data_IF_817279546066
#
_entry.id   IF_817279546066
#
_cell.length_a   1.000
_cell.length_b   1.000
_cell.length_c   1.000
_cell.angle_alpha   90.00
_cell.angle_beta   90.00
_cell.angle_gamma   90.00
#
_symmetry.space_group_name_H-M   'P 1'
#
loop_
_entity.id
_entity.type
_entity.pdbx_description
1 polymer ?
#
# COMPACT_ATOMS: atom_id res chain seq x y z
N UNK A 1 -5.65 -4.96 -37.57
CA UNK A 1 -6.03 -3.62 -37.31
C UNK A 1 -6.12 -3.33 -35.64
N UNK A 2 -5.71 -2.28 -35.20
CA UNK A 2 -6.35 -2.00 -34.06
C UNK A 2 -7.56 -1.03 -34.06
N UNK A 3 -8.21 -1.64 -32.98
CA UNK A 3 -9.38 -0.69 -32.73
C UNK A 3 -8.96 0.55 -32.71
N UNK A 4 -9.86 1.78 -33.23
CA UNK A 4 -9.70 3.10 -33.34
C UNK A 4 -10.96 3.52 -32.28
N UNK A 5 -10.71 4.79 -31.87
CA UNK A 5 -10.76 5.72 -31.25
C UNK A 5 -13.05 5.87 -31.33
N UNK A 6 -13.54 6.06 -31.07
CA UNK A 6 -15.00 5.91 -31.17
C UNK A 6 -16.00 4.56 -31.92
N UNK A 7 -14.28 3.68 -32.37
CA UNK A 7 -15.14 2.14 -32.19
C UNK A 7 -15.94 1.76 -31.73
N UNK A 8 -17.51 1.19 -31.70
CA UNK A 8 -18.14 0.04 -30.66
C UNK A 8 -17.87 -1.45 -31.11
N UNK A 9 -17.12 -1.73 -29.93
CA UNK A 9 -17.37 -3.41 -30.02
C UNK A 9 -17.68 -4.56 -29.23
N UNK A 10 -18.30 -5.54 -29.46
CA UNK A 10 -18.85 -5.96 -28.23
C UNK A 10 -20.47 -5.69 -28.50
N UNK A 11 -21.69 -5.91 -29.49
CA UNK A 11 -22.45 -5.35 -29.83
C UNK A 11 -22.74 -3.91 -29.52
N UNK A 12 -21.84 -3.38 -29.55
CA UNK A 12 -21.93 -1.60 -28.89
C UNK A 12 -22.04 -2.02 -26.92
N UNK A 13 -21.74 -3.12 -26.60
CA UNK A 13 -21.30 -2.82 -24.94
C UNK A 13 -20.70 -1.57 -24.92
N UNK A 14 -19.11 -1.77 -25.41
CA UNK A 14 -17.93 -0.91 -25.31
C UNK A 14 -17.68 -0.20 -26.53
N UNK A 15 -17.62 1.44 -26.20
CA UNK A 15 -16.77 2.68 -26.90
C UNK A 15 -14.98 2.77 -26.99
N UNK A 16 -14.80 2.55 -27.80
CA UNK A 16 -12.88 2.48 -27.35
C UNK A 16 -12.77 3.97 -27.70
N UNK A 17 -12.11 4.03 -26.64
CA UNK A 17 -12.12 5.95 -26.03
C UNK A 17 -10.34 6.18 -26.34
N UNK A 18 -9.53 5.25 -26.21
CA UNK A 18 -7.72 5.45 -26.16
C UNK A 18 -7.16 4.62 -26.34
N UNK A 19 -6.13 3.94 -27.09
CA UNK A 19 -5.29 3.28 -27.25
C UNK A 19 -4.04 3.71 -25.81
N UNK A 20 -3.89 2.70 -25.19
CA UNK A 20 -3.24 3.07 -23.58
C UNK A 20 -1.74 2.51 -23.94
N UNK A 21 -1.53 1.71 -24.60
CA UNK A 21 -0.02 1.39 -24.94
C UNK A 21 -0.26 -0.55 -25.29
N UNK A 22 0.62 -0.88 -26.05
CA UNK A 22 0.75 -2.37 -26.06
C UNK A 22 2.58 -2.82 -26.79
N UNK A 23 2.41 -3.90 -26.38
CA UNK A 23 3.63 -4.74 -26.39
C UNK A 23 3.78 -5.89 -27.39
N UNK A 24 4.75 -6.54 -27.36
CA UNK A 24 4.70 -7.96 -28.43
C UNK A 24 3.75 -8.48 -28.44
N UNK A 25 2.85 -8.98 -27.56
CA UNK A 25 2.15 -10.26 -27.53
C UNK A 25 0.43 -9.69 -27.05
N UNK A 26 0.20 -7.90 -26.53
CA UNK A 26 -0.97 -7.86 -26.05
C UNK A 26 -0.70 -6.20 -26.41
N UNK A 27 -2.43 -5.42 -26.34
CA UNK A 27 -2.61 -4.82 -26.82
C UNK A 27 -3.49 -4.09 -25.76
N UNK A 28 -3.27 -2.66 -25.08
CA UNK A 28 -4.13 -2.50 -24.32
C UNK A 28 -5.13 -0.67 -24.38
N UNK A 29 -6.77 -0.89 -24.11
CA UNK A 29 -7.53 0.02 -24.34
C UNK A 29 -8.19 0.74 -23.30
N UNK A 30 -8.20 1.72 -23.29
CA UNK A 30 -9.57 2.69 -22.56
C UNK A 30 -10.30 2.48 -23.61
N UNK A 31 -11.97 2.34 -22.57
CA UNK A 31 -13.28 2.15 -23.41
C UNK A 31 -14.05 2.59 -22.15
N UNK A 32 -15.19 3.31 -22.37
CA UNK A 32 -16.27 3.23 -22.04
C UNK A 32 -17.03 1.65 -22.27
N UNK A 33 -17.87 1.76 -21.05
CA UNK A 33 -18.99 0.25 -21.10
C UNK A 33 -20.27 1.48 -21.04
N UNK A 34 -20.73 1.24 -22.12
CA UNK A 34 -22.01 2.50 -22.89
C UNK A 34 -23.26 2.10 -21.78
N UNK A 35 -23.89 0.89 -21.72
CA UNK A 35 -24.79 1.11 -20.46
C UNK A 35 -24.51 1.60 -19.31
N UNK A 36 -23.74 1.34 -18.54
CA UNK A 36 -23.15 1.64 -17.32
C UNK A 36 -22.24 3.29 -17.07
N UNK A 37 -22.02 3.80 -18.69
CA UNK A 37 -21.15 4.92 -18.29
C UNK A 37 -19.68 4.80 -17.41
N UNK A 38 -19.54 3.71 -17.59
CA UNK A 38 -18.42 3.66 -16.56
C UNK A 38 -17.19 3.17 -17.87
N UNK A 39 -16.16 4.00 -17.36
CA UNK A 39 -14.71 3.37 -18.08
C UNK A 39 -13.84 2.41 -17.26
N UNK A 40 -13.18 1.59 -18.73
CA UNK A 40 -12.63 0.36 -18.25
C UNK A 40 -11.74 0.42 -19.33
N UNK A 41 -10.67 -0.67 -18.44
CA UNK A 41 -9.46 -1.02 -19.48
C UNK A 41 -10.11 -2.48 -20.42
N UNK A 42 -9.52 -2.55 -21.78
CA UNK A 42 -9.94 -3.98 -22.18
C UNK A 42 -8.40 -4.20 -22.83
N UNK A 43 -7.65 -5.12 -22.62
CA UNK A 43 -6.74 -6.26 -22.93
C UNK A 43 -7.08 -6.98 -23.54
N UNK A 44 -6.01 -7.41 -25.00
CA UNK A 44 -6.58 -7.82 -25.93
C UNK A 44 -4.84 -8.54 -26.26
N UNK A 45 -4.75 -9.91 -27.02
CA UNK A 45 -3.58 -10.26 -27.79
C UNK A 45 -3.07 -9.16 -28.88
N UNK A 46 -1.80 -9.11 -29.66
CA UNK A 46 -1.87 -7.95 -30.23
C UNK A 46 -2.03 -8.38 -31.45
N UNK A 47 -2.77 -7.95 -32.31
CA UNK A 47 -2.88 -8.79 -33.86
C UNK A 47 -1.61 -7.85 -34.44
N UNK A 48 -1.05 -7.16 -34.45
CA UNK A 48 -0.28 -7.18 -35.29
C UNK A 48 0.71 -8.34 -35.89
N UNK A 49 1.57 -9.00 -34.28
CA UNK A 49 2.12 -10.29 -34.72
C UNK A 49 0.96 -11.10 -35.35
N UNK A 50 0.02 -11.56 -35.95
CA UNK A 50 -0.78 -12.46 -35.40
C UNK A 50 -0.17 -13.65 -36.93
N UNK A 51 0.29 -13.30 -37.75
CA UNK A 51 1.32 -13.62 -38.68
C UNK A 51 2.73 -14.41 -38.33
N UNK A 52 2.86 -14.39 -36.83
CA UNK A 52 4.08 -14.99 -36.13
C UNK A 52 3.43 -16.08 -35.93
N UNK A 53 4.71 -17.62 -36.00
CA UNK A 53 4.21 -18.82 -35.94
C UNK A 53 4.16 -18.87 -34.55
N UNK A 54 4.20 -18.19 -33.30
CA UNK A 54 4.23 -18.29 -32.00
C UNK A 54 2.82 -17.74 -31.65
N UNK A 55 2.08 -17.00 -32.34
CA UNK A 55 0.79 -16.31 -32.05
C UNK A 55 -0.16 -17.00 -31.27
N UNK A 56 -0.03 -18.47 -31.49
CA UNK A 56 -0.94 -19.09 -30.74
C UNK A 56 -0.52 -19.03 -29.19
N UNK A 57 0.96 -19.33 -29.14
CA UNK A 57 1.65 -19.14 -27.81
C UNK A 57 1.21 -18.10 -26.80
N UNK A 58 0.98 -17.13 -27.78
CA UNK A 58 0.76 -15.12 -26.89
C UNK A 58 -0.59 -15.71 -26.65
N UNK A 59 -1.62 -15.95 -27.38
CA UNK A 59 -2.86 -16.30 -27.12
C UNK A 59 -3.05 -17.05 -25.84
N UNK A 60 -2.53 -18.17 -25.71
CA UNK A 60 -2.18 -18.84 -24.44
C UNK A 60 -1.84 -18.09 -23.36
N UNK A 61 -0.65 -17.67 -23.25
CA UNK A 61 -0.10 -17.08 -22.44
C UNK A 61 -1.26 -15.75 -21.84
N UNK A 62 -1.70 -15.06 -22.66
CA UNK A 62 -2.80 -14.09 -22.59
C UNK A 62 -3.62 -14.57 -21.47
N UNK A 63 -4.03 -15.69 -21.92
CA UNK A 63 -5.39 -16.48 -21.39
C UNK A 63 -4.95 -16.65 -19.80
N UNK A 64 -4.08 -17.89 -19.54
CA UNK A 64 -3.44 -17.52 -18.35
C UNK A 64 -3.13 -16.44 -17.77
N UNK A 65 -2.98 -15.67 -18.27
CA UNK A 65 -2.50 -14.24 -17.33
C UNK A 65 -3.82 -13.46 -16.85
N UNK A 66 -5.16 -13.78 -17.50
CA UNK A 66 -6.12 -13.60 -17.33
C UNK A 66 -6.98 -14.59 -16.36
N UNK A 67 -6.43 -15.69 -16.14
CA UNK A 67 -6.87 -16.45 -15.09
C UNK A 67 -5.84 -16.66 -13.75
N UNK A 68 -5.13 -15.90 -14.21
CA UNK A 68 -4.20 -15.89 -12.58
C UNK A 68 -4.93 -14.74 -11.61
N UNK A 69 -4.93 -13.59 -12.80
CA UNK A 69 -5.04 -12.24 -12.38
C UNK A 69 -6.49 -12.58 -11.45
N UNK A 70 -7.61 -12.99 -12.39
CA UNK A 70 -8.72 -12.94 -11.77
C UNK A 70 -8.99 -14.54 -10.33
N UNK A 71 -7.96 -15.42 -10.64
CA UNK A 71 -7.37 -15.73 -9.31
C UNK A 71 -7.27 -14.89 -7.74
N UNK A 72 -6.37 -14.42 -7.76
CA UNK A 72 -6.04 -13.17 -7.32
C UNK A 72 -7.27 -12.17 -7.23
N UNK A 73 -7.89 -11.64 -7.45
CA UNK A 73 -9.18 -11.07 -7.03
C UNK A 73 -10.48 -11.70 -6.64
N UNK A 74 -10.56 -12.97 -6.36
CA UNK A 74 -10.94 -13.95 -5.99
C UNK A 74 -11.71 -13.22 -4.87
N UNK A 75 -11.04 -12.21 -3.67
CA UNK A 75 -11.20 -11.87 -2.50
C UNK A 75 -11.26 -10.15 -2.37
N UNK A 76 -11.03 -9.69 -3.68
CA UNK A 76 -11.04 -7.88 -3.71
C UNK A 76 -10.42 -7.21 -2.64
N UNK A 77 -8.65 -7.46 -3.62
CA UNK A 77 -7.57 -6.75 -2.99
C UNK A 77 -8.01 -5.07 -3.26
N UNK A 78 -7.76 -4.36 -2.11
CA UNK A 78 -7.55 -2.92 -2.81
C UNK A 78 -6.45 -2.22 -3.64
N UNK A 79 -5.40 -3.34 -3.70
CA UNK A 79 -4.30 -3.12 -4.35
C UNK A 79 -4.22 -3.71 -5.34
N UNK A 80 -4.96 -4.65 -5.86
CA UNK A 80 -4.62 -5.58 -7.35
C UNK A 80 -5.49 -4.54 -7.93
N UNK A 81 -5.70 -4.85 -9.21
CA UNK A 81 -6.43 -4.26 -10.48
C UNK A 81 -7.97 -5.56 -10.13
N UNK A 82 -8.71 -4.88 -10.34
CA UNK A 82 -10.24 -5.63 -10.51
C UNK A 82 -10.14 -6.28 -11.87
N UNK A 83 -10.52 -7.30 -12.33
CA UNK A 83 -11.34 -7.94 -13.66
C UNK A 83 -12.60 -8.03 -13.45
N UNK A 84 -13.34 -7.88 -14.43
CA UNK A 84 -14.97 -7.74 -14.21
C UNK A 84 -15.36 -8.95 -15.45
N UNK A 85 -14.34 -8.77 -16.29
CA UNK A 85 -15.40 -9.88 -17.99
C UNK A 85 -13.95 -10.74 -18.33
N UNK A 86 -14.47 -11.76 -19.22
CA UNK A 86 -13.66 -12.13 -19.87
C UNK A 86 -14.39 -12.78 -21.26
N UNK A 87 -14.19 -12.69 -22.14
CA UNK A 87 -15.11 -12.45 -23.59
C UNK A 87 -14.03 -12.28 -25.16
N UNK A 88 -14.83 -12.83 -26.54
CA UNK A 88 -14.30 -12.51 -27.02
C UNK A 88 -15.27 -11.18 -27.83
N UNK A 89 -14.45 -10.49 -28.88
CA UNK A 89 -14.75 -9.76 -29.56
C UNK A 89 -14.29 -9.51 -31.14
N UNK A 90 -14.79 -9.45 -31.62
CA UNK A 90 -13.90 -9.67 -33.36
C UNK A 90 -13.04 -10.84 -33.28
N UNK A 91 -13.20 -12.08 -32.99
CA UNK A 91 -12.20 -13.47 -33.26
C UNK A 91 -11.38 -13.05 -31.89
N UNK A 92 -11.32 -12.00 -31.18
CA UNK A 92 -10.19 -11.99 -30.13
C UNK A 92 -10.84 -11.77 -28.71
N UNK A 93 -9.88 -12.95 -27.85
CA UNK A 93 -9.73 -12.62 -26.54
C UNK A 93 -9.74 -11.07 -25.59
N UNK A 94 -10.58 -10.43 -24.78
CA UNK A 94 -10.38 -9.26 -24.23
C UNK A 94 -10.87 -9.93 -22.81
N UNK A 95 -9.77 -9.02 -21.80
CA UNK A 95 -10.16 -8.64 -20.74
C UNK A 95 -10.60 -7.48 -20.14
N UNK A 96 -11.55 -7.29 -19.49
CA UNK A 96 -11.91 -6.31 -18.80
C UNK A 96 -11.05 -6.07 -17.40
N UNK A 97 -10.83 -4.66 -17.52
CA UNK A 97 -10.46 -4.64 -16.07
C UNK A 97 -10.81 -3.20 -15.70
N UNK A 98 -10.70 -3.23 -14.37
CA UNK A 98 -10.67 -1.58 -13.63
C UNK A 98 -9.74 -0.38 -14.38
N UNK A 99 -10.28 0.60 -14.95
CA UNK A 99 -9.98 1.85 -15.36
C UNK A 99 -9.17 2.68 -13.74
N UNK A 100 -7.54 2.37 -13.28
CA UNK A 100 -7.02 3.27 -12.81
C UNK A 100 -7.24 4.77 -13.26
N UNK A 101 -7.29 5.63 -12.73
CA UNK A 101 -7.55 7.21 -12.83
C UNK A 101 -6.88 7.75 -12.22
N UNK A 102 -5.46 7.82 -13.32
CA UNK A 102 -4.15 8.19 -12.38
C UNK A 102 -3.17 8.13 -13.30
N UNK A 103 -1.97 8.24 -12.95
CA UNK A 103 -0.45 7.97 -14.23
C UNK A 103 -0.09 6.66 -12.94
N UNK A 104 1.17 5.84 -13.91
CA UNK A 104 2.19 4.63 -13.20
C UNK A 104 3.00 5.67 -12.23
N UNK A 105 3.38 4.75 -11.34
CA UNK A 105 5.16 5.54 -10.31
C UNK A 105 5.58 6.12 -11.49
N UNK A 106 6.19 5.19 -12.32
CA UNK A 106 6.96 5.95 -13.37
C UNK A 106 6.79 7.37 -13.71
N UNK A 107 6.14 7.60 -13.98
CA UNK A 107 5.27 8.62 -14.93
C UNK A 107 5.58 9.80 -14.07
N UNK A 108 5.09 9.45 -12.39
CA UNK A 108 5.13 10.37 -11.29
C UNK A 108 6.45 10.49 -10.73
N UNK A 109 7.33 9.86 -10.74
CA UNK A 109 8.55 10.23 -10.69
C UNK A 109 8.76 11.12 -11.74
N UNK A 110 9.13 10.57 -12.83
CA UNK A 110 9.64 11.40 -14.11
C UNK A 110 9.03 13.13 -14.07
N UNK A 111 7.97 13.12 -13.87
CA UNK A 111 7.23 14.76 -13.33
C UNK A 111 7.40 15.11 -12.34
N UNK A 112 7.54 14.64 -10.97
CA UNK A 112 7.65 15.07 -9.52
C UNK A 112 9.48 14.96 -9.23
N UNK A 113 9.79 14.22 -9.96
CA UNK A 113 11.27 13.99 -9.19
C UNK A 113 11.25 13.00 -8.39
N UNK A 114 12.44 12.90 -7.88
CA UNK A 114 12.60 11.65 -6.72
C UNK A 114 11.12 12.10 -5.47
N UNK A 115 10.63 10.72 -4.73
CA UNK A 115 9.68 11.15 -4.11
C UNK A 115 10.27 11.47 -2.34
N UNK A 116 9.43 12.06 -1.76
CA UNK A 116 9.92 11.68 -0.19
C UNK A 116 9.75 10.38 0.72
N UNK A 117 10.66 9.94 1.19
CA UNK A 117 10.48 8.76 1.81
C UNK A 117 9.15 8.01 2.08
N UNK A 118 8.71 8.83 2.70
CA UNK A 118 7.67 8.39 3.61
C UNK A 118 6.26 7.86 2.80
N UNK A 119 6.35 8.94 1.50
CA UNK A 119 5.91 8.90 0.66
C UNK A 119 5.37 7.43 -0.46
N UNK A 120 7.03 7.25 -0.54
CA UNK A 120 7.51 6.24 -1.63
C UNK A 120 7.71 4.88 -0.61
N UNK A 121 7.49 4.92 0.67
CA UNK A 121 7.29 3.73 1.41
C UNK A 121 5.85 3.68 1.98
N UNK A 122 5.11 4.41 1.93
CA UNK A 122 3.58 4.18 1.46
C UNK A 122 2.85 3.28 0.31
N UNK A 123 3.43 4.26 -0.60
CA UNK A 123 3.13 2.88 -1.84
C UNK A 123 3.56 1.61 -2.36
N UNK A 124 4.87 1.60 -2.04
CA UNK A 124 5.69 0.44 -1.86
C UNK A 124 4.62 -0.36 -0.93
N UNK A 125 4.68 -0.20 0.16
CA UNK A 125 3.78 -0.86 1.37
C UNK A 125 2.34 -1.37 1.01
N UNK A 126 1.71 -0.60 -0.02
CA UNK A 126 0.51 -1.25 -0.51
C UNK A 126 0.79 -2.43 -1.62
N UNK A 127 1.61 -2.00 -2.02
CA UNK A 127 2.23 -3.14 -2.97
C UNK A 127 2.42 -4.44 -2.77
N UNK A 128 3.64 -4.45 -1.66
CA UNK A 128 3.85 -5.20 -0.78
C UNK A 128 2.67 -6.24 -0.02
N UNK A 129 2.05 -5.58 0.42
CA UNK A 129 0.95 -6.43 0.59
C UNK A 129 -0.23 -6.88 -0.23
N UNK A 130 -0.12 -6.27 -1.48
CA UNK A 130 -0.61 -7.07 -2.08
C UNK A 130 -0.27 -8.30 -2.71
N UNK A 131 1.24 -8.21 -3.08
CA UNK A 131 2.26 -9.44 -3.11
C UNK A 131 2.00 -10.86 -2.10
N UNK A 132 1.98 -9.91 -0.98
CA UNK A 132 1.75 -11.10 0.14
C UNK A 132 0.82 -12.32 -0.23
N UNK A 133 -0.71 -11.29 -0.10
CA UNK A 133 -1.78 -12.19 -0.40
C UNK A 133 -1.92 -12.91 -1.99
N UNK A 134 -1.15 -12.44 -3.21
CA UNK A 134 -0.96 -12.96 -4.23
C UNK A 134 0.08 -13.99 -4.14
N UNK A 135 1.12 -14.08 -3.16
CA UNK A 135 2.05 -15.35 -2.88
C UNK A 135 1.25 -16.31 -2.08
N UNK A 136 0.61 -16.09 -0.95
CA UNK A 136 -0.21 -17.00 -0.86
C UNK A 136 -1.25 -17.54 -1.24
N UNK A 137 -1.79 -17.19 -2.35
CA UNK A 137 -2.19 -18.37 -3.57
C UNK A 137 -1.55 -18.93 -4.48
N UNK A 138 -0.09 -18.90 -4.02
CA UNK A 138 1.06 -19.55 -4.89
C UNK A 138 1.21 -19.15 -6.72
N UNK A 139 0.87 -17.45 -6.61
CA UNK A 139 0.98 -16.83 -7.53
C UNK A 139 2.40 -16.12 -7.29
N UNK A 140 2.98 -16.08 -8.15
CA UNK A 140 3.94 -15.00 -8.59
C UNK A 140 3.75 -14.25 -9.46
N UNK A 141 4.25 -12.43 -9.24
CA UNK A 141 4.03 -11.38 -9.97
C UNK A 141 5.23 -11.32 -11.67
N UNK A 142 6.58 -11.88 -10.69
CA UNK A 142 7.41 -11.55 -11.54
C UNK A 142 7.86 -10.46 -12.54
N UNK A 143 6.85 -9.02 -12.90
CA UNK A 143 7.44 -8.05 -13.22
C UNK A 143 6.12 -6.91 -12.77
N UNK A 144 6.51 -6.64 -11.21
CA UNK A 144 6.52 -5.95 -10.30
C UNK A 144 7.40 -4.32 -10.59
N UNK A 145 6.81 -3.63 -11.60
CA UNK A 145 8.28 -2.50 -11.69
C UNK A 145 7.57 -1.21 -11.76
N UNK A 146 7.75 0.16 -11.55
CA UNK A 146 7.10 1.20 -11.36
C UNK A 146 6.35 1.48 -12.42
N UNK A 147 6.37 0.92 -13.76
CA UNK A 147 5.44 0.99 -14.78
C UNK A 147 3.73 0.42 -14.71
N UNK A 148 4.12 -0.69 -13.53
CA UNK A 148 2.60 -1.56 -13.47
C UNK A 148 2.48 -1.23 -12.00
N UNK A 149 2.70 -0.60 -11.54
CA UNK A 149 2.36 0.49 -10.14
C UNK A 149 1.33 2.04 -10.45
N UNK A 150 -0.02 1.72 -10.81
CA UNK A 150 -0.41 2.99 -10.70
C UNK A 150 -0.84 3.84 -9.23
N UNK A 151 -0.54 4.97 -9.72
CA UNK A 151 -1.00 5.71 -8.07
C UNK A 151 -2.92 6.75 -9.30
N UNK A 152 -3.29 6.31 -8.03
CA UNK A 152 -4.69 7.41 -8.31
C UNK A 152 -4.84 8.43 -7.35
N UNK A 153 -4.71 9.60 -8.03
CA UNK A 153 -4.46 10.72 -6.88
C UNK A 153 -6.10 11.12 -7.41
N UNK A 154 -7.64 10.97 -7.39
CA UNK A 154 -8.80 12.03 -7.75
C UNK A 154 -9.26 11.95 -6.54
N UNK A 155 -9.35 12.80 -5.06
CA UNK A 155 -9.98 13.42 -4.10
C UNK A 155 -11.30 12.84 -3.92
N UNK A 156 -12.61 13.07 -5.38
CA UNK A 156 -13.85 12.53 -5.67
C UNK A 156 -13.82 11.10 -6.06
N UNK A 157 -12.99 10.11 -6.26
CA UNK A 157 -12.90 8.35 -6.18
C UNK A 157 -12.50 7.88 -4.53
N UNK A 158 -13.50 6.69 -4.50
CA UNK A 158 -13.19 6.56 -3.66
C UNK A 158 -11.40 5.69 -3.68
N UNK A 159 -10.63 5.54 -3.13
CA UNK A 159 -9.20 4.91 -3.11
C UNK A 159 -8.56 6.02 -3.74
N UNK A 160 -8.48 7.87 -3.52
CA UNK A 160 -7.75 8.62 -3.19
C UNK A 160 -6.45 8.47 -2.64
N UNK A 161 -5.17 8.65 -3.20
CA UNK A 161 -4.03 8.21 -3.05
C UNK A 161 -3.42 6.82 -2.46
N UNK A 162 -4.06 5.94 -3.43
CA UNK A 162 -3.53 4.59 -3.28
C UNK A 162 -3.09 4.33 -4.45
N UNK A 163 -1.77 3.21 -4.46
CA UNK A 163 -1.18 2.46 -5.36
C UNK A 163 -2.09 1.11 -5.32
N UNK A 164 -2.28 0.49 -7.24
CA UNK A 164 -2.70 -0.51 -7.63
C UNK A 164 -1.83 -0.81 -8.56
N UNK A 165 -1.65 -2.20 -8.52
CA UNK A 165 -0.76 -2.97 -8.98
C UNK A 165 -1.70 -3.55 -10.47
N UNK A 166 -1.59 -3.39 -11.55
CA UNK A 166 -2.71 -3.82 -13.01
C UNK A 166 -2.08 -4.72 -13.34
N UNK A 167 -0.81 -5.15 -13.57
CA UNK A 167 -0.43 -6.28 -15.03
C UNK A 167 0.10 -7.11 -14.42
N UNK A 168 -0.42 -8.19 -14.67
CA UNK A 168 0.13 -9.59 -13.71
C UNK A 168 0.90 -10.71 -14.53
N UNK A 169 1.80 -9.96 -15.51
CA UNK A 169 3.08 -10.29 -16.49
C UNK A 169 3.34 -11.65 -15.97
N UNK A 170 2.96 -12.84 -17.09
CA UNK A 170 3.50 -14.17 -17.30
C UNK A 170 5.04 -13.93 -17.76
N UNK A 171 6.10 -13.39 -16.82
CA UNK A 171 7.56 -12.96 -17.00
C UNK A 171 8.10 -14.86 -17.04
N UNK A 172 9.14 -15.29 -18.20
CA UNK A 172 9.83 -16.02 -17.54
C UNK A 172 9.89 -17.30 -18.91
N UNK A 173 8.42 -17.05 -20.16
CA UNK A 173 8.91 -17.87 -20.90
C UNK A 173 9.47 -16.81 -22.44
N UNK A 174 10.47 -17.01 -22.75
CA UNK A 174 11.38 -16.11 -23.79
C UNK A 174 10.92 -14.81 -24.55
N UNK A 175 9.73 -13.85 -24.14
CA UNK A 175 9.34 -12.85 -24.71
C UNK A 175 10.33 -11.78 -25.54
N UNK A 176 9.84 -11.96 -26.90
CA UNK A 176 10.38 -11.01 -28.00
C UNK A 176 10.31 -9.71 -27.43
N UNK A 177 10.98 -8.70 -27.05
CA UNK A 177 10.74 -7.49 -26.32
C UNK A 177 9.11 -6.88 -26.66
N UNK A 178 9.08 -6.48 -26.41
CA UNK A 178 7.47 -5.47 -26.20
C UNK A 178 7.90 -4.01 -26.55
N UNK A 179 7.07 -3.78 -27.55
CA UNK A 179 7.61 -2.40 -27.96
C UNK A 179 7.53 -0.91 -27.16
N UNK A 180 7.35 -1.31 -25.81
CA UNK A 180 7.47 -0.58 -24.78
C UNK A 180 8.52 -0.97 -23.78
N UNK A 181 9.22 -2.46 -23.88
CA UNK A 181 10.17 -3.11 -23.88
C UNK A 181 11.20 -2.86 -24.37
N UNK A 182 11.16 -1.83 -25.73
CA UNK A 182 12.89 -1.17 -26.29
C UNK A 182 13.32 -0.63 -25.90
N UNK A 183 12.94 0.38 -24.51
CA UNK A 183 13.56 0.83 -23.29
C UNK A 183 14.10 0.03 -22.63
N UNK A 184 15.24 -0.02 -22.50
CA UNK A 184 15.69 -0.46 -21.03
C UNK A 184 15.44 -0.60 -19.73
N UNK A 185 14.46 0.19 -19.52
CA UNK A 185 13.69 0.22 -18.21
C UNK A 185 12.66 -0.87 -17.65
N UNK A 186 12.38 -2.07 -18.28
CA UNK A 186 12.13 -2.87 -17.02
C UNK A 186 13.02 -4.25 -17.06
N UNK A 187 13.98 -4.45 -17.75
CA UNK A 187 15.30 -4.86 -17.30
C UNK A 187 16.08 -4.70 -16.33
N UNK A 188 16.00 -3.36 -16.11
CA UNK A 188 16.81 -2.72 -15.32
C UNK A 188 16.52 -3.04 -13.69
N UNK A 189 14.86 -3.44 -13.36
CA UNK A 189 14.26 -3.75 -11.85
C UNK A 189 13.68 -5.41 -12.26
N UNK A 190 14.51 -6.29 -13.23
CA UNK A 190 14.44 -7.71 -12.95
C UNK A 190 16.04 -8.09 -12.47
N UNK A 191 15.90 -8.84 -11.45
CA UNK A 191 17.05 -9.95 -11.07
C UNK A 191 17.55 -11.14 -12.22
N UNK A 192 19.12 -10.79 -12.49
CA UNK A 192 19.58 -11.58 -13.62
C UNK A 192 19.14 -13.01 -13.45
N UNK A 193 19.16 -13.97 -12.46
CA UNK A 193 18.39 -14.89 -12.23
C UNK A 193 17.12 -15.16 -13.09
N UNK A 194 16.13 -14.30 -13.12
CA UNK A 194 14.90 -14.28 -13.58
C UNK A 194 15.09 -14.34 -15.33
N UNK A 195 15.88 -13.34 -15.70
CA UNK A 195 16.15 -13.02 -16.63
C UNK A 195 17.02 -13.79 -17.61
N UNK A 196 17.51 -14.17 -17.65
CA UNK A 196 19.02 -15.45 -17.55
C UNK A 196 18.77 -16.62 -17.32
N UNK A 197 18.25 -17.28 -16.59
CA UNK A 197 18.07 -18.28 -15.86
C UNK A 197 16.17 -19.07 -16.18
N UNK A 198 15.48 -17.88 -16.07
CA UNK A 198 14.25 -18.41 -16.08
C UNK A 198 13.57 -18.55 -14.42
N UNK A 199 14.71 -18.53 -13.46
CA UNK A 199 14.35 -18.69 -12.31
C UNK A 199 13.00 -17.79 -11.51
N UNK A 200 12.29 -18.77 -10.98
CA UNK A 200 11.29 -17.72 -10.48
C UNK A 200 10.85 -18.41 -8.34
N UNK A 201 10.70 -17.78 -8.75
CA UNK A 201 10.61 -17.69 -6.76
C UNK A 201 10.13 -16.39 -5.78
N UNK A 202 9.48 -16.45 -4.64
CA UNK A 202 8.94 -14.96 -4.14
C UNK A 202 10.20 -13.99 -4.34
N UNK A 203 11.49 -14.09 -3.54
CA UNK A 203 12.52 -13.43 -3.74
C UNK A 203 12.62 -12.53 -4.75
N UNK A 204 11.85 -13.18 -5.41
CA UNK A 204 12.35 -12.06 -7.33
C UNK A 204 11.17 -10.91 -7.18
N UNK A 205 9.99 -11.16 -6.69
CA UNK A 205 9.32 -10.13 -6.64
C UNK A 205 9.29 -9.45 -5.74
N UNK A 206 10.32 -9.68 -4.81
CA UNK A 206 11.18 -8.80 -3.51
C UNK A 206 12.10 -7.93 -3.85
N UNK A 207 12.76 -8.43 -5.24
CA UNK A 207 14.06 -7.77 -6.10
C UNK A 207 13.27 -6.70 -6.61
N UNK A 208 12.07 -7.52 -7.84
CA UNK A 208 11.34 -6.26 -8.52
C UNK A 208 10.89 -4.74 -7.83
N UNK A 209 10.19 -5.01 -6.52
CA UNK A 209 9.49 -4.24 -6.24
C UNK A 209 10.52 -3.39 -5.16
N UNK A 210 11.60 -3.74 -4.71
CA UNK A 210 12.80 -3.27 -3.98
C UNK A 210 13.72 -2.12 -5.05
N UNK A 211 13.50 -2.52 -6.22
CA UNK A 211 14.24 -2.31 -7.18
C UNK A 211 13.00 -0.34 -7.58
N UNK A 212 11.55 -0.90 -7.89
CA UNK A 212 10.90 0.12 -7.75
C UNK A 212 11.06 1.02 -6.73
N UNK A 213 10.74 0.62 -5.72
CA UNK A 213 11.17 1.73 -4.15
C UNK A 213 12.84 2.63 -4.50
N UNK A 214 13.67 1.83 -5.06
CA UNK A 214 14.87 2.32 -5.58
C UNK A 214 14.83 3.67 -5.83
N UNK A 215 14.10 3.60 -7.24
CA UNK A 215 13.16 4.27 -8.12
C UNK A 215 12.74 5.57 -8.09
N UNK A 216 11.82 5.09 -6.98
CA UNK A 216 10.61 6.29 -6.38
C UNK A 216 11.55 7.05 -5.39
N UNK A 217 12.64 6.58 -4.75
CA UNK A 217 13.61 7.28 -3.91
C UNK A 217 14.41 8.38 -4.24
N UNK A 218 15.46 7.88 -5.30
CA UNK A 218 16.46 8.57 -6.35
C UNK A 218 15.95 9.05 -7.17
N UNK A 219 14.84 8.95 -8.25
CA UNK A 219 14.66 9.28 -9.26
C UNK A 219 15.43 8.53 -10.50
N UNK A 220 16.52 7.45 -10.09
CA UNK A 220 17.02 6.91 -11.22
C UNK A 220 16.87 5.43 -11.21
N UNK A 221 17.43 4.36 -12.31
CA UNK A 221 17.11 3.35 -12.35
C UNK A 221 17.86 2.82 -11.57
N UNK A 222 17.83 1.62 -10.43
CA UNK A 222 18.91 0.46 -10.42
C UNK A 222 19.94 0.15 -11.39
N UNK A 223 20.90 0.10 -10.64
CA UNK A 223 22.00 -0.79 -11.85
C UNK A 223 21.26 -2.28 -12.37
N UNK A 224 21.86 -2.24 -13.19
CA UNK A 224 20.86 -3.67 -14.25
C UNK A 224 21.62 -4.85 -13.42
N UNK A 225 20.44 -5.75 -12.72
CA UNK A 225 21.77 -7.02 -12.52
C UNK A 225 22.30 -8.09 -13.11
N UNK A 226 22.38 -7.51 -14.40
CA UNK A 226 23.29 -8.42 -15.35
C UNK A 226 24.92 -7.67 -15.24
N UNK A 227 24.51 -6.18 -15.74
CA UNK A 227 25.98 -5.92 -15.26
C UNK A 227 26.51 -5.66 -13.51
N UNK A 228 25.74 -5.94 -12.97
CA UNK A 228 26.66 -6.20 -11.34
C UNK A 228 27.41 -7.94 -11.47
N UNK A 229 26.80 -8.47 -12.35
CA UNK A 229 26.76 -9.77 -11.89
C UNK A 229 28.32 -10.07 -13.34
N UNK A 230 28.09 -9.66 -14.47
CA UNK A 230 29.27 -10.04 -15.23
C UNK A 230 30.00 -8.75 -15.62
N UNK A 231 29.60 -7.62 -15.32
CA UNK A 231 30.53 -6.19 -15.76
C UNK A 231 30.81 -5.52 -14.31
N UNK A 232 30.64 -6.37 -13.09
CA UNK A 232 31.32 -6.07 -11.90
C UNK A 232 30.66 -4.13 -11.73
N UNK A 233 29.49 -3.84 -12.24
CA UNK A 233 29.28 -2.27 -11.79
C UNK A 233 28.19 -2.52 -10.62
N UNK A 234 28.59 -2.02 -9.48
CA UNK A 234 27.56 -1.97 -8.60
C UNK A 234 26.54 -1.28 -8.31
N UNK A 235 25.46 -1.62 -7.66
CA UNK A 235 24.39 -0.83 -7.29
C UNK A 235 24.78 0.59 -6.35
N UNK A 236 25.07 1.42 -6.59
CA UNK A 236 24.66 2.82 -6.15
C UNK A 236 24.01 2.69 -5.02
N UNK A 237 24.56 3.07 -3.91
CA UNK A 237 23.44 3.51 -2.42
C UNK A 237 22.54 4.21 -2.75
N UNK A 238 21.10 4.12 -2.61
CA UNK A 238 19.88 5.25 -2.21
C UNK A 238 20.63 6.27 -1.63
N UNK A 239 21.38 5.90 -0.30
CA UNK A 239 21.85 7.02 1.02
C UNK A 239 22.73 7.82 0.16
N UNK A 240 23.76 7.61 -0.74
CA UNK A 240 24.76 8.48 -1.25
C UNK A 240 24.36 9.25 -2.62
N UNK A 241 22.97 8.51 -2.88
CA UNK A 241 22.09 9.85 -3.92
C UNK A 241 20.98 10.44 -2.94
N UNK A 242 20.95 10.63 -2.22
CA UNK A 242 19.65 10.99 -0.71
C UNK A 242 20.50 10.46 0.31
N UNK A 243 20.87 11.49 0.73
CA UNK A 243 21.44 11.61 2.07
C UNK A 243 21.12 11.68 2.80
N UNK A 244 19.72 12.36 2.82
CA UNK A 244 18.77 12.33 4.16
C UNK A 244 17.84 11.12 4.20
N UNK A 245 17.65 9.81 3.34
CA UNK A 245 17.41 8.56 3.62
C UNK A 245 17.65 8.12 4.87
N UNK A 246 16.42 7.61 5.64
CA UNK A 246 16.47 6.86 6.41
C UNK A 246 17.52 5.14 6.34
N UNK A 247 18.36 5.16 7.39
CA UNK A 247 19.14 3.90 7.51
C UNK A 247 18.62 2.37 6.81
N UNK A 248 17.31 2.90 7.57
CA UNK A 248 16.33 1.73 7.41
C UNK A 248 15.72 1.23 6.02
N UNK A 249 15.32 2.72 5.22
CA UNK A 249 14.89 2.40 3.91
C UNK A 249 16.29 2.25 2.98
N UNK A 250 17.23 2.76 3.15
CA UNK A 250 18.47 2.26 2.64
C UNK A 250 18.81 0.73 2.36
N UNK A 251 18.88 0.14 4.28
CA UNK A 251 19.58 -1.49 4.13
C UNK A 251 17.83 -2.00 3.27
N UNK A 252 16.77 -1.78 3.47
CA UNK A 252 15.57 -2.29 2.92
C UNK A 252 15.62 -2.62 1.27
N UNK A 253 15.97 -1.04 0.85
CA UNK A 253 16.12 -1.51 -0.77
C UNK A 253 17.75 -1.86 -1.28
N UNK A 254 18.73 -2.01 -0.30
CA UNK A 254 20.10 -2.70 -0.65
C UNK A 254 19.81 -4.34 -0.04
N UNK A 255 19.46 -4.99 0.53
CA UNK A 255 19.19 -6.22 1.01
C UNK A 255 17.76 -6.54 0.15
N UNK A 256 16.79 -6.30 -0.24
CA UNK A 256 15.99 -6.41 -1.03
C UNK A 256 16.52 -6.48 -2.63
N UNK A 257 17.70 -6.00 -3.33
CA UNK A 257 17.95 -5.64 -4.20
C UNK A 257 19.68 -6.34 -4.43
N UNK A 258 19.87 -7.71 -3.34
CA UNK A 258 20.93 -8.48 -3.07
C UNK A 258 21.10 -8.83 -4.26
N UNK A 259 22.48 -9.47 -4.79
CA UNK A 259 22.42 -9.54 -6.14
C UNK A 259 22.10 -10.98 -6.14
N UNK A 260 22.55 -11.92 -5.69
CA UNK A 260 22.49 -13.55 -5.37
C UNK A 260 20.63 -13.55 -4.69
N UNK A 261 20.02 -14.47 -4.74
CA UNK A 261 18.55 -14.67 -4.33
C UNK A 261 18.54 -15.07 -2.76
N UNK A 262 19.63 -15.95 -2.16
CA UNK A 262 20.05 -16.57 -1.03
C UNK A 262 20.32 -15.45 -0.07
N UNK A 263 20.82 -14.06 -0.71
CA UNK A 263 21.33 -12.66 0.27
C UNK A 263 19.63 -11.73 0.20
N UNK A 264 18.38 -11.95 -0.61
CA UNK A 264 17.33 -11.68 -0.27
C UNK A 264 16.82 -11.91 1.18
N UNK A 265 15.91 -11.28 1.26
CA UNK A 265 14.75 -11.68 1.95
C UNK A 265 13.86 -12.91 1.48
N UNK A 266 13.65 -14.01 1.88
CA UNK A 266 12.73 -14.65 1.17
C UNK A 266 11.49 -14.80 1.13
N UNK A 267 10.36 -13.97 2.12
CA UNK A 267 8.57 -13.60 1.55
C UNK A 267 9.13 -12.19 1.20
N UNK A 268 7.72 -11.76 0.95
CA UNK A 268 7.50 -10.15 0.82
C UNK A 268 7.25 -9.72 2.02
N UNK A 269 6.86 -10.52 2.89
CA UNK A 269 6.29 -10.05 4.71
C UNK A 269 7.57 -10.07 5.36
N UNK A 270 8.88 -10.53 5.08
CA UNK A 270 9.99 -10.58 5.66
C UNK A 270 10.64 -9.13 4.93
N UNK A 271 10.79 -8.67 3.65
CA UNK A 271 11.29 -7.72 3.53
C UNK A 271 10.39 -6.22 3.65
N UNK A 272 9.53 -6.43 3.68
CA UNK A 272 8.16 -5.07 4.48
C UNK A 272 8.82 -5.10 5.52
N UNK A 273 8.92 -6.01 6.60
CA UNK A 273 9.41 -5.76 8.29
C UNK A 273 10.72 -4.50 7.89
N UNK A 274 11.73 -4.88 6.97
CA UNK A 274 12.99 -3.67 6.84
C UNK A 274 12.45 -2.28 6.76
N UNK A 275 11.23 -2.28 5.93
CA UNK A 275 10.71 -1.21 5.88
C UNK A 275 10.26 -0.42 6.83
N UNK A 276 9.96 -1.24 8.41
CA UNK A 276 8.91 -0.76 8.71
C UNK A 276 10.26 0.07 10.40
N UNK A 277 11.39 0.71 10.07
CA UNK A 277 12.46 0.09 10.90
C UNK A 277 12.45 2.15 11.32
N UNK A 278 11.20 2.63 12.07
CA UNK A 278 11.35 3.47 13.03
C UNK A 278 11.67 2.40 14.78
N UNK A 279 12.12 1.00 14.48
CA UNK A 279 12.47 0.06 14.94
C UNK A 279 13.70 0.61 16.03
N UNK A 280 13.94 1.17 16.67
CA UNK A 280 14.56 0.98 18.07
C UNK A 280 13.70 -0.69 18.75
N UNK A 281 14.73 -1.14 18.84
CA UNK A 281 14.70 -2.99 19.00
C UNK A 281 12.91 -2.92 19.41
N UNK A 282 12.25 -4.19 18.86
CA UNK A 282 10.77 -4.74 19.58
C UNK A 282 11.06 -5.82 19.26
N UNK A 283 11.60 -6.69 19.51
CA UNK A 283 11.47 -8.28 20.05
C UNK A 283 10.76 -8.35 21.03
N UNK A 284 9.63 -8.69 20.28
CA UNK A 284 7.81 -8.63 20.93
C UNK A 284 7.73 -7.08 21.26
N UNK A 285 6.07 -7.32 21.47
CA UNK A 285 5.95 -5.80 22.05
C UNK A 285 6.33 -6.00 23.65
N UNK A 286 7.17 -5.78 24.24
CA UNK A 286 7.50 -5.65 25.77
C UNK A 286 6.39 -5.19 26.74
N UNK A 287 5.39 -6.27 26.77
CA UNK A 287 4.01 -6.19 27.76
C UNK A 287 4.52 -5.74 29.07
N UNK A 288 5.64 -5.11 29.15
CA UNK A 288 6.00 -4.47 30.58
C UNK A 288 5.79 -2.98 31.14
N UNK A 289 4.41 -3.08 31.57
CA UNK A 289 4.13 -1.86 31.84
C UNK A 289 4.91 -1.36 32.95
N UNK A 290 4.98 -0.06 33.33
CA UNK A 290 5.75 0.51 34.52
C UNK A 290 4.68 0.97 35.69
N UNK A 291 3.60 0.17 36.10
CA UNK A 291 2.74 0.02 37.12
C UNK A 291 1.90 -1.04 37.26
N UNK A 292 2.75 -2.12 36.20
CA UNK A 292 1.53 -3.67 36.78
C UNK A 292 0.80 -4.15 35.77
N UNK A 293 0.42 -3.09 34.51
CA UNK A 293 -1.01 -3.81 34.01
C UNK A 293 -0.49 -4.43 32.95
N UNK A 294 -1.23 -5.01 32.80
CA UNK A 294 -1.69 -6.27 31.97
C UNK A 294 -2.36 -5.82 30.83
N UNK A 295 -1.82 -6.35 29.57
CA UNK A 295 -1.71 -5.37 28.53
C UNK A 295 -2.32 -6.59 27.33
N UNK A 296 -2.31 -8.49 27.75
CA UNK A 296 -2.10 -9.36 27.00
C UNK A 296 -3.99 -9.63 26.23
N UNK A 297 -4.94 -8.90 26.95
CA UNK A 297 -6.18 -8.67 26.44
C UNK A 297 -6.24 -7.77 25.68
N UNK A 298 -5.71 -7.06 25.90
CA UNK A 298 -5.89 -5.69 24.31
C UNK A 298 -5.11 -6.46 23.33
N UNK A 299 -4.28 -6.81 23.28
CA UNK A 299 -2.96 -7.43 22.43
C UNK A 299 -4.15 -8.53 21.30
N UNK A 300 -4.73 -9.54 22.42
CA UNK A 300 -5.67 -10.76 21.82
C UNK A 300 -6.85 -9.85 21.00
N UNK A 301 -7.70 -8.89 21.59
CA UNK A 301 -8.68 -8.58 21.02
C UNK A 301 -8.61 -7.69 19.59
N UNK A 302 -7.08 -7.21 20.21
CA UNK A 302 -6.60 -6.16 18.65
C UNK A 302 -6.23 -7.14 17.51
N UNK A 303 -5.48 -8.46 17.88
CA UNK A 303 -5.40 -9.47 17.09
C UNK A 303 -6.17 -10.28 16.01
N UNK A 304 -7.25 -10.36 16.90
CA UNK A 304 -8.25 -11.19 16.61
C UNK A 304 -9.17 -9.99 15.11
N UNK A 305 -9.11 -8.87 15.70
CA UNK A 305 -9.72 -7.86 15.13
C UNK A 305 -10.99 -7.23 15.48
N UNK A 306 -11.20 -7.38 16.77
CA UNK A 306 -12.60 -7.06 17.95
C UNK A 306 -12.09 -5.58 18.04
N UNK A 307 -12.46 -4.74 16.94
CA UNK A 307 -12.17 -3.23 16.95
C UNK A 307 -12.56 -2.70 18.34
N UNK A 308 -14.11 -2.81 18.68
CA UNK A 308 -15.00 -2.37 19.25
C UNK A 308 -14.61 -2.77 20.85
N UNK A 309 -15.09 -3.85 21.16
CA UNK A 309 -14.12 -4.83 22.05
C UNK A 309 -12.49 -4.03 22.89
N UNK A 310 -11.77 -4.03 21.87
CA UNK A 310 -10.43 -3.17 21.97
C UNK A 310 -10.39 -2.09 22.42
N UNK A 311 -11.66 -1.25 21.60
CA UNK A 311 -11.72 0.25 22.09
C UNK A 311 -11.86 0.37 23.81
N UNK A 312 -12.68 -0.49 23.89
CA UNK A 312 -13.24 -0.69 25.28
C UNK A 312 -12.26 -0.95 26.80
N UNK A 313 -11.79 -2.07 25.87
CA UNK A 313 -10.47 -2.28 26.68
C UNK A 313 -9.20 -1.44 26.82
N UNK A 314 -9.36 -0.78 25.82
CA UNK A 314 -8.40 0.71 26.01
C UNK A 314 -8.65 1.60 27.22
N UNK A 315 -9.79 1.74 26.95
CA UNK A 315 -10.27 2.40 28.29
C UNK A 315 -10.41 1.92 29.45
N UNK A 316 -10.44 0.89 29.62
CA UNK A 316 -9.91 -0.14 30.79
C UNK A 316 -9.06 0.04 31.56
N UNK A 317 -8.00 -0.39 30.66
CA UNK A 317 -6.12 -0.32 31.02
C UNK A 317 -5.86 1.37 31.19
N UNK A 318 -6.46 2.45 30.82
CA UNK A 318 -6.07 3.55 30.75
C UNK A 318 -6.47 4.24 32.23
N UNK A 319 -7.78 3.95 32.53
CA UNK A 319 -7.99 3.93 34.11
C UNK A 319 -7.68 3.14 34.33
N UNK A 320 -6.86 1.85 34.48
CA UNK A 320 -6.34 1.12 35.27
C UNK A 320 -5.06 1.55 35.99
N UNK A 321 -3.94 1.85 34.34
CA UNK A 321 -2.77 2.89 34.76
C UNK A 321 -3.09 3.89 35.48
N UNK A 322 -3.88 4.77 35.64
CA UNK A 322 -4.67 5.80 36.03
C UNK A 322 -4.50 5.86 37.69
N UNK A 323 -5.06 4.71 38.15
CA UNK A 323 -6.26 4.13 39.81
C UNK A 323 -7.34 4.92 39.30
N UNK A 324 -7.59 5.18 38.38
CA UNK A 324 -9.22 5.63 37.96
C UNK A 324 -10.47 4.85 37.78
N UNK A 325 -10.50 3.77 37.91
CA UNK A 325 -11.35 3.07 37.90
C UNK A 325 -12.69 3.15 38.72
N UNK A 326 -12.37 3.85 39.86
CA UNK A 326 -14.14 4.31 40.35
C UNK A 326 -14.34 5.17 39.97
N UNK A 327 -13.93 6.39 39.25
CA UNK A 327 -14.20 7.48 38.09
C UNK A 327 -14.75 6.97 37.39
N UNK A 328 -14.31 6.33 36.60
CA UNK A 328 -14.18 5.73 35.30
C UNK A 328 -14.62 7.13 33.93
N UNK A 329 -13.44 7.99 34.68
CA UNK A 329 -12.65 9.52 33.38
C UNK A 329 -11.40 9.64 34.21
N UNK A 330 -10.53 9.74 33.59
CA UNK A 330 -9.32 10.53 33.52
C UNK A 330 -9.29 12.34 33.41
N UNK A 331 -8.77 12.53 34.83
CA UNK A 331 -8.73 14.15 34.74
C UNK A 331 -7.30 14.83 34.18
N UNK A 332 -7.05 16.07 34.08
CA UNK A 332 -5.86 16.71 33.68
C UNK A 332 -4.34 15.80 34.23
N UNK A 333 -4.26 16.20 35.67
CA UNK A 333 -3.37 15.07 36.28
C UNK A 333 -2.73 13.79 36.47
N UNK A 334 -3.74 13.01 36.11
CA UNK A 334 -3.64 11.83 34.74
C UNK A 334 -3.15 12.02 33.58
N UNK A 335 -3.69 12.81 32.90
CA UNK A 335 -2.95 12.62 31.72
C UNK A 335 -1.57 12.76 31.43
N UNK A 336 -1.29 14.44 32.53
CA UNK A 336 0.00 14.47 32.33
C UNK A 336 0.77 13.75 33.04
N UNK A 337 0.51 13.15 33.77
CA UNK A 337 1.48 12.05 34.85
C UNK A 337 1.08 10.31 34.06
N UNK A 338 0.40 10.00 33.13
CA UNK A 338 0.74 8.99 32.59
C UNK A 338 1.58 8.48 31.69
N UNK A 339 2.22 7.25 32.43
CA UNK A 339 3.32 6.51 32.21
C UNK A 339 3.66 6.45 30.43
N UNK A 340 4.77 7.26 30.15
CA UNK A 340 5.51 6.93 28.66
C UNK A 340 5.43 5.32 28.09
N UNK A 341 5.87 4.76 28.94
CA UNK A 341 6.07 3.19 28.53
C UNK A 341 4.32 2.50 28.48
N UNK A 342 3.39 2.65 29.30
CA UNK A 342 2.39 2.45 28.92
C UNK A 342 1.35 2.75 27.74
N UNK A 343 1.57 4.36 28.14
CA UNK A 343 1.02 5.08 26.59
C UNK A 343 1.86 4.52 24.89
N UNK A 344 2.54 4.05 25.18
CA UNK A 344 3.73 3.48 23.79
C UNK A 344 3.35 2.03 24.18
N UNK A 345 2.80 1.64 24.94
CA UNK A 345 2.26 -0.29 25.03
C UNK A 345 1.00 -0.12 24.14
N UNK A 346 -0.10 0.61 24.23
CA UNK A 346 -1.17 1.00 24.01
C UNK A 346 -1.47 1.52 22.17
N UNK A 347 -0.44 2.14 22.10
CA UNK A 347 -0.14 2.81 20.85
C UNK A 347 0.48 1.52 20.02
N UNK A 348 1.41 0.83 20.13
CA UNK A 348 2.18 0.02 19.67
C UNK A 348 1.48 -1.42 19.12
N UNK A 349 0.28 -1.60 19.64
CA UNK A 349 -0.20 -3.00 19.67
C UNK A 349 -1.47 -1.82 18.96
N UNK A 350 -2.17 -0.72 18.78
CA UNK A 350 -2.98 -0.11 17.91
C UNK A 350 -2.74 0.03 16.55
N UNK A 351 -1.43 0.16 16.57
CA UNK A 351 -0.55 0.71 15.47
C UNK A 351 -0.46 -0.81 14.65
N UNK A 352 0.32 -1.77 15.32
CA UNK A 352 0.68 -3.50 14.97
C UNK A 352 -0.48 -4.11 14.12
N UNK A 353 -1.56 -4.04 15.19
CA UNK A 353 -2.57 -4.86 14.61
C UNK A 353 -3.67 -4.18 13.29
N UNK A 354 -3.21 -2.59 13.33
CA UNK A 354 -4.14 -2.08 12.61
C UNK A 354 -3.48 -1.52 11.18
N UNK A 355 -2.73 -2.38 11.01
CA UNK A 355 -1.07 -2.16 9.87
C UNK A 355 -0.70 -0.43 9.77
N UNK A 356 -0.89 0.39 10.86
CA UNK A 356 -0.35 1.55 10.96
C UNK A 356 -1.90 2.62 10.45
N UNK A 357 -3.41 1.93 10.64
CA UNK A 357 -4.26 2.78 10.45
C UNK A 357 -4.56 3.25 11.44
N UNK A 358 -4.48 2.96 12.68
CA UNK A 358 -5.08 3.23 14.14
C UNK A 358 -3.65 3.45 15.14
N UNK A 359 -4.26 4.11 15.66
CA UNK A 359 -3.27 4.42 17.40
C UNK A 359 -3.49 6.08 17.68
N UNK A 360 -2.36 6.44 18.30
CA UNK A 360 -2.57 7.78 18.99
C UNK A 360 -1.58 8.59 18.46
N UNK A 361 -0.65 7.98 17.62
CA UNK A 361 0.43 7.99 17.20
C UNK A 361 0.16 8.76 16.07
N UNK A 362 -1.14 8.12 14.82
CA UNK A 362 -1.43 8.06 14.03
C UNK A 362 -2.89 9.40 14.15
N UNK A 363 -3.38 9.39 14.87
CA UNK A 363 -3.87 10.65 15.72
C UNK A 363 -3.58 11.66 15.95
N UNK A 364 -2.16 11.62 16.50
CA UNK A 364 -1.11 13.19 16.89
C UNK A 364 -0.80 13.77 15.63
N UNK A 365 -0.46 13.01 14.45
CA UNK A 365 0.22 13.06 13.55
C UNK A 365 -1.05 14.51 12.60
N UNK A 366 -2.82 13.35 12.63
CA UNK A 366 -3.58 13.92 12.26
C UNK A 366 -3.74 15.49 13.22
N UNK A 367 -3.41 15.61 14.02
CA UNK A 367 -4.10 16.49 14.72
C UNK A 367 -3.10 17.61 14.52
N UNK A 368 -1.68 17.54 14.37
CA UNK A 368 -0.45 18.51 13.91
C UNK A 368 -1.11 18.77 12.50
N UNK A 369 -1.35 17.86 11.71
CA UNK A 369 -1.89 18.57 10.04
C UNK A 369 -3.18 19.50 10.32
N UNK A 370 -4.00 19.26 11.03
CA UNK A 370 -4.95 20.12 11.73
C UNK A 370 -4.91 21.73 12.15
N UNK A 371 -3.33 21.82 12.91
CA UNK A 371 -2.88 22.79 12.92
C UNK A 371 -2.00 22.95 14.47
N UNK A 372 -2.19 21.64 15.29
CA UNK A 372 -1.51 21.45 16.45
C UNK A 372 -2.02 22.51 17.66
N UNK A 373 -3.08 23.02 17.93
CA UNK A 373 -2.97 24.11 18.74
C UNK A 373 -3.80 24.04 19.61
N UNK A 374 -3.88 24.87 20.85
CA UNK A 374 -4.83 24.71 22.29
C UNK A 374 -6.25 25.25 21.93
N UNK A 375 -6.62 25.33 20.92
CA UNK A 375 -8.17 25.60 20.61
C UNK A 375 -8.96 24.83 19.96
N UNK A 376 -10.08 25.55 20.52
CA UNK A 376 -11.49 24.46 19.62
C UNK A 376 -11.82 24.62 18.35
N UNK A 377 -11.52 25.21 17.35
CA UNK A 377 -11.58 24.96 15.92
C UNK A 377 -10.07 23.63 15.56
N UNK A 378 -8.81 23.91 16.18
CA UNK A 378 -8.30 22.91 16.12
C UNK A 378 -9.17 21.60 16.46
N UNK A 379 -9.48 21.53 17.67
CA UNK A 379 -10.76 19.87 18.19
C UNK A 379 -11.53 19.96 16.97
N UNK A 380 -11.88 20.94 16.51
CA UNK A 380 -13.17 20.82 14.95
C UNK A 380 -13.01 20.08 14.04
N UNK A 381 -11.53 20.10 13.69
CA UNK A 381 -11.16 20.11 12.14
C UNK A 381 -10.37 18.89 12.81
N UNK A 382 -9.86 18.31 13.68
CA UNK A 382 -9.43 17.03 14.35
C UNK A 382 -10.97 16.10 14.04
N UNK A 383 -12.33 16.25 14.59
CA UNK A 383 -12.90 15.44 14.85
C UNK A 383 -14.14 15.48 13.54
N UNK A 384 -13.63 16.94 12.63
CA UNK A 384 -13.72 16.26 11.62
C UNK A 384 -12.99 15.41 10.29
N UNK A 385 -11.40 15.31 10.02
CA UNK A 385 -10.94 14.60 9.94
C UNK A 385 -11.30 13.23 10.17
N UNK A 386 -11.32 12.70 11.45
CA UNK A 386 -11.18 11.73 11.99
C UNK A 386 -12.76 11.15 11.42
N UNK A 387 -13.61 12.10 11.19
CA UNK A 387 -15.08 11.01 10.96
C UNK A 387 -15.27 11.25 12.31
N UNK A 388 -15.47 11.66 13.35
CA UNK A 388 -16.01 11.56 15.07
C UNK A 388 -17.03 12.45 15.21
N UNK A 389 -17.38 13.87 14.25
CA UNK A 389 -18.01 15.01 14.08
C UNK A 389 -18.24 14.85 12.60
N UNK A 390 -19.91 15.16 12.59
CA UNK A 390 -20.38 15.12 11.55
C UNK A 390 -21.83 16.22 11.59
N UNK A 391 -21.41 17.07 10.01
CA UNK A 391 -21.90 18.02 10.12
C UNK A 391 -22.36 19.22 11.18
N UNK A 392 -20.91 19.24 11.90
CA UNK A 392 -21.00 20.32 13.36
C UNK A 392 -21.27 19.49 14.35
N UNK A 393 -21.99 18.56 14.69
CA UNK A 393 -22.50 17.55 16.06
C UNK A 393 -20.95 16.33 16.33
N UNK A 394 -20.41 16.50 17.05
CA UNK A 394 -20.07 15.24 17.75
C UNK A 394 -20.79 13.88 17.53
N UNK A 395 -20.36 12.68 17.54
CA UNK A 395 -20.90 11.51 17.24
C UNK A 395 -20.78 10.57 18.73
N UNK A 396 -22.74 10.17 19.13
CA UNK A 396 -23.18 9.49 19.98
C UNK A 396 -22.26 7.95 19.86
N UNK A 397 -22.11 7.40 21.11
CA UNK A 397 -21.76 5.96 21.24
C UNK A 397 -21.88 4.90 20.16
N UNK A 398 -23.45 5.35 19.72
CA UNK A 398 -24.24 4.22 18.96
C UNK A 398 -23.87 4.47 17.62
N UNK A 399 -22.93 5.24 16.82
CA UNK A 399 -23.27 5.66 16.08
C UNK A 399 -21.61 5.54 15.70
N UNK A 400 -20.76 4.83 16.34
CA UNK A 400 -19.20 4.57 16.02
C UNK A 400 -19.05 3.21 14.71
N UNK A 401 -17.95 3.62 14.22
CA UNK A 401 -17.75 2.78 13.25
C UNK A 401 -16.33 2.06 13.80
N UNK A 402 -16.86 0.66 13.66
CA UNK A 402 -15.61 -0.50 14.38
C UNK A 402 -14.93 -1.21 13.34
N UNK A 403 -15.06 -0.74 12.00
CA UNK A 403 -14.14 -0.90 11.00
C UNK A 403 -13.14 -0.68 10.36
N UNK A 404 -12.04 -1.80 9.78
CA UNK A 404 -11.18 -1.37 9.28
C UNK A 404 -11.22 -0.18 7.65
N UNK A 405 -12.34 -0.63 7.28
CA UNK A 405 -12.78 0.83 6.52
C UNK A 405 -13.15 2.41 7.19
N UNK A 406 -13.05 2.69 8.53
CA UNK A 406 -12.87 4.09 9.25
C UNK A 406 -12.22 4.97 8.71
N UNK A 407 -11.85 6.56 8.81
CA UNK A 407 -10.80 6.88 8.76
C UNK A 407 -9.65 6.28 9.31
N UNK A 408 -8.52 7.01 8.85
CA UNK A 408 -7.25 6.88 9.67
C UNK A 408 -7.09 7.29 10.91
N UNK A 409 -6.73 6.95 11.87
CA UNK A 409 -6.73 7.39 13.42
C UNK A 409 -7.71 7.42 13.98
N UNK A 410 -9.28 6.85 13.41
CA UNK A 410 -10.14 6.90 13.86
C UNK A 410 -10.47 5.92 15.14
N UNK A 411 -9.54 4.98 15.49
CA UNK A 411 -9.66 4.36 16.31
C UNK A 411 -8.29 4.37 17.37
N UNK A 412 -7.91 4.53 18.60
CA UNK A 412 -8.63 4.21 19.80
C UNK A 412 -9.78 5.48 20.50
N UNK A 413 -11.20 5.47 20.03
CA UNK A 413 -12.03 6.49 20.24
C UNK A 413 -12.36 7.14 21.60
N UNK A 414 -12.56 5.83 22.61
CA UNK A 414 -13.30 5.79 23.87
C UNK A 414 -12.29 6.21 24.70
N UNK A 415 -11.09 5.97 24.72
CA UNK A 415 -10.10 6.49 26.04
C UNK A 415 -9.69 7.68 25.82
N UNK A 416 -10.48 8.61 24.95
CA UNK A 416 -10.49 10.06 24.61
C UNK A 416 -11.68 10.48 25.58
N UNK A 417 -12.65 9.98 24.95
CA UNK A 417 -14.06 10.11 26.01
C UNK A 417 -13.84 10.70 27.22
N UNK A 418 -13.18 9.35 28.10
CA UNK A 418 -12.89 9.32 29.69
C UNK A 418 -12.01 10.63 29.85
N UNK A 419 -11.82 11.38 29.03
CA UNK A 419 -11.10 12.56 29.61
C UNK A 419 -12.20 13.89 29.93
N UNK A 420 -12.35 13.88 31.43
CA UNK A 420 -13.12 15.21 31.60
C UNK A 420 -11.72 16.41 31.58
N UNK A 421 -11.93 17.10 31.18
CA UNK A 421 -11.32 18.81 30.82
C UNK A 421 -12.45 19.66 30.62
N UNK A 422 -12.31 20.86 30.80
CA UNK A 422 -13.13 22.18 30.57
C UNK A 422 -13.27 21.65 28.62
N UNK A 423 -14.29 22.12 28.14
CA UNK A 423 -14.79 21.70 26.90
C UNK A 423 -13.98 22.15 25.61
N UNK A 424 -12.82 22.64 26.07
CA UNK A 424 -11.79 23.18 24.57
C UNK A 424 -10.24 22.83 25.27
N UNK A 425 -10.09 21.85 25.84
CA UNK A 425 -8.38 21.40 26.48
C UNK A 425 -8.56 20.24 26.58
N UNK A 426 -9.46 19.30 25.96
CA UNK A 426 -9.33 17.58 26.35
C UNK A 426 -8.41 17.27 25.20
N UNK A 427 -8.52 17.24 23.90
CA UNK A 427 -7.65 16.49 23.19
C UNK A 427 -6.27 17.26 23.27
N UNK A 428 -6.13 18.41 23.42
CA UNK A 428 -4.93 18.88 23.43
C UNK A 428 -4.02 18.44 24.20
N UNK A 429 -4.31 18.14 25.74
CA UNK A 429 -3.67 18.20 26.85
C UNK A 429 -3.13 16.50 26.45
N UNK A 430 -3.76 15.91 25.95
CA UNK A 430 -3.80 14.08 25.91
C UNK A 430 -2.81 14.24 24.50
N UNK A 431 -2.96 14.95 23.40
CA UNK A 431 -2.04 15.01 22.09
C UNK A 431 -0.34 15.66 22.51
N UNK A 432 -0.70 16.49 23.94
CA UNK A 432 0.72 17.29 24.23
C UNK A 432 1.38 16.18 25.20
N UNK A 433 0.48 15.16 26.07
CA UNK A 433 0.87 13.83 26.41
C UNK A 433 2.29 13.03 25.66
N UNK A 434 1.04 12.67 24.47
CA UNK A 434 1.85 11.90 23.26
C UNK A 434 3.01 12.34 22.85
N UNK A 435 2.60 13.50 22.62
CA UNK A 435 4.13 14.27 22.16
C UNK A 435 5.34 14.62 23.25
N UNK A 436 5.08 14.43 24.78
CA UNK A 436 6.05 14.46 25.70
C UNK A 436 6.69 12.94 25.82
N UNK A 437 5.63 12.29 25.55
CA UNK A 437 5.91 10.61 25.17
C UNK A 437 6.74 10.17 24.17
N UNK A 438 6.94 11.02 22.95
CA UNK A 438 7.78 10.90 21.88
C UNK A 438 7.29 9.59 21.15
N UNK A 439 5.95 9.77 21.10
CA UNK A 439 5.21 9.05 19.84
C UNK A 439 4.27 9.82 18.78
#
# INVERSE_FOLDING_TARGET
>A
MFWQDGQLIYNGKYKIEKYLGGGGFAVTYQAMHTKLNRRVVIKTPNISVQRDPDYPKYVERFKKEAQMLAKCCTDSHPHIVQVFDFFEADGRYCLEMQYIAGQSLWEYVQRQGALPEAEAVKYIRQIGLALVDVHKKGVLHLDVTPLNIMLNFNSAIPNSGKAVLIDFGIAGDMSPPSTFSRSFGNKAFAPYELTYKGIRHPAVDVYCLAGSLYYAITGQRPTYSFNRKYEHEELVSPKELVPSLSDAVNQAILQGMALEAKDRPQTMEEWLNLLSSSQANLTQVILASDVGVNYQNLENLLKGGKWEAADEETTRVMLKVTKREQQGWLNYESIENFPCTDLRIIDQLWVRYSDGHFGFSVQKRIWLECGGKEDYETECRLGDRLGWRVKGSWLSKDKYNYSLNALAGYLPFVGLGCIKASPYRRLFNFFSRVQTCKL
#
